data_IF_678395703216
#
_entry.id   IF_678395703216
#
_cell.length_a   1.000
_cell.length_b   1.000
_cell.length_c   1.000
_cell.angle_alpha   90.00
_cell.angle_beta   90.00
_cell.angle_gamma   90.00
#
_symmetry.space_group_name_H-M   'P 1'
#
loop_
_entity.id
_entity.type
_entity.pdbx_description
1 polymer ?
#
# COMPACT_ATOMS: atom_id res chain seq x y z
N UNK A 1 23.14 9.78 -29.49
CA UNK A 1 21.85 10.76 -29.19
C UNK A 1 21.31 9.95 -28.70
N UNK A 2 20.33 9.94 -27.27
CA UNK A 2 19.23 8.45 -26.49
C UNK A 2 17.82 9.18 -26.98
N UNK A 3 17.48 8.74 -27.82
CA UNK A 3 15.86 8.97 -28.30
C UNK A 3 14.94 9.42 -27.17
N UNK A 4 14.66 10.43 -27.13
CA UNK A 4 13.28 10.71 -26.37
C UNK A 4 12.49 10.08 -26.61
N UNK A 5 12.23 8.73 -25.37
CA UNK A 5 11.39 7.98 -25.29
C UNK A 5 9.89 8.73 -25.02
N UNK A 6 8.80 9.02 -25.45
CA UNK A 6 8.01 9.29 -25.89
C UNK A 6 6.86 8.68 -25.04
N UNK A 7 6.92 9.17 -23.68
CA UNK A 7 5.37 8.72 -23.16
C UNK A 7 4.59 8.90 -23.25
N UNK A 8 3.49 8.16 -23.75
CA UNK A 8 2.01 8.48 -23.54
C UNK A 8 1.68 9.25 -22.52
N UNK A 9 1.07 10.29 -22.20
CA UNK A 9 0.51 10.79 -21.30
C UNK A 9 -0.88 10.01 -21.04
N UNK A 10 -1.05 8.96 -20.00
CA UNK A 10 -2.26 8.35 -19.91
C UNK A 10 -2.58 8.70 -18.96
N UNK A 11 -4.05 9.54 -19.43
CA UNK A 11 -4.64 9.95 -18.27
C UNK A 11 -5.87 8.87 -17.93
N UNK A 12 -6.23 8.93 -16.28
CA UNK A 12 -7.29 8.17 -16.25
C UNK A 12 -8.79 9.03 -17.15
N UNK A 13 -9.61 7.99 -17.48
CA UNK A 13 -10.90 8.23 -17.67
C UNK A 13 -11.42 9.12 -16.64
N UNK A 14 -11.47 8.16 -15.46
CA UNK A 14 -12.17 8.60 -14.21
C UNK A 14 -11.28 9.04 -13.07
N UNK A 15 -10.39 10.08 -13.22
CA UNK A 15 -9.25 10.30 -12.14
C UNK A 15 -9.66 10.77 -10.94
N UNK A 16 -9.34 10.36 -10.11
CA UNK A 16 -9.33 10.73 -8.20
C UNK A 16 -9.48 12.10 -8.08
N UNK A 17 -10.52 12.35 -7.55
CA UNK A 17 -10.82 13.72 -7.36
C UNK A 17 -10.21 14.31 -5.89
N UNK A 18 -9.34 15.03 -6.10
CA UNK A 18 -8.42 15.58 -4.65
C UNK A 18 -9.40 15.87 -3.89
N UNK A 19 -9.40 15.33 -2.71
CA UNK A 19 -10.43 16.29 -1.42
C UNK A 19 -9.53 17.60 -0.88
N UNK A 20 -10.23 18.47 -0.20
CA UNK A 20 -9.48 19.58 0.56
C UNK A 20 -8.19 19.07 1.28
N UNK A 21 -7.37 19.96 0.93
CA UNK A 21 -6.10 20.00 1.19
C UNK A 21 -4.81 18.94 0.80
N UNK A 22 -5.70 18.13 0.22
CA UNK A 22 -4.69 17.11 -0.91
C UNK A 22 -4.20 18.27 -2.20
N UNK A 23 -3.15 17.71 -2.78
CA UNK A 23 -2.15 17.78 -3.73
C UNK A 23 -1.28 16.59 -4.63
N UNK A 24 -1.03 16.24 -5.44
CA UNK A 24 -1.06 15.86 -6.95
C UNK A 24 0.30 16.71 -7.18
N UNK A 25 1.48 15.60 -6.72
CA UNK A 25 2.74 15.93 -7.79
C UNK A 25 3.23 14.76 -8.56
N UNK A 26 3.64 15.02 -9.31
CA UNK A 26 4.83 13.94 -10.11
C UNK A 26 6.33 14.08 -9.75
N UNK A 27 6.51 12.96 -9.38
CA UNK A 27 8.07 12.87 -8.59
C UNK A 27 9.05 12.25 -9.74
N UNK A 28 9.68 12.51 -10.44
CA UNK A 28 10.44 12.27 -11.42
C UNK A 28 11.77 11.16 -10.87
N UNK A 29 11.40 9.99 -11.77
CA UNK A 29 12.30 8.88 -11.32
C UNK A 29 14.15 9.00 -11.96
N UNK A 30 14.53 8.40 -11.69
CA UNK A 30 15.97 8.16 -12.14
C UNK A 30 15.85 7.44 -13.41
N UNK A 31 15.31 6.53 -13.92
CA UNK A 31 14.56 6.47 -15.36
C UNK A 31 13.61 7.14 -15.97
N UNK A 32 13.64 8.58 -15.78
CA UNK A 32 12.72 9.63 -16.51
C UNK A 32 11.24 9.36 -16.40
N UNK A 33 10.92 8.03 -16.34
CA UNK A 33 9.39 8.27 -15.27
C UNK A 33 9.17 8.76 -14.39
N UNK A 34 7.80 9.55 -14.26
CA UNK A 34 6.53 10.10 -13.88
C UNK A 34 5.94 9.41 -12.37
N UNK A 35 5.98 9.17 -11.55
CA UNK A 35 5.49 8.92 -10.16
C UNK A 35 4.41 9.47 -9.34
N UNK A 36 3.35 9.26 -9.73
CA UNK A 36 2.22 10.32 -9.00
C UNK A 36 2.15 10.13 -7.32
N UNK A 37 2.23 10.84 -7.15
CA UNK A 37 2.04 11.30 -5.23
C UNK A 37 1.18 12.00 -4.86
N UNK A 38 -0.04 11.49 -4.12
CA UNK A 38 -1.13 12.44 -3.43
C UNK A 38 -0.45 12.79 -2.09
N UNK A 39 -0.52 13.73 -1.82
CA UNK A 39 0.34 14.41 -0.84
C UNK A 39 -1.02 14.68 -0.09
N UNK A 40 -1.04 15.36 1.98
CA UNK A 40 -1.45 16.11 2.52
C UNK A 40 -0.50 16.73 3.70
N UNK A 41 -0.44 18.05 3.80
CA UNK A 41 0.64 18.48 4.92
C UNK A 41 -0.22 18.72 6.36
N UNK A 42 -0.15 18.53 7.03
CA UNK A 42 -0.63 18.48 8.52
C UNK A 42 -0.76 20.06 8.74
N UNK A 43 -1.90 19.75 9.28
CA UNK A 43 -2.30 21.00 9.50
C UNK A 43 -2.41 21.49 10.89
N UNK A 44 -1.17 22.45 10.79
CA UNK A 44 -0.21 22.98 11.67
C UNK A 44 -0.99 24.56 12.22
N UNK A 45 -1.70 24.21 13.72
CA UNK A 45 -1.84 25.50 13.98
C UNK A 45 -0.89 26.37 14.58
N UNK A 46 -0.56 27.72 13.33
CA UNK A 46 0.66 28.61 13.93
C UNK A 46 0.68 29.28 15.04
N UNK A 47 -0.01 28.34 16.45
CA UNK A 47 0.09 29.21 18.19
C UNK A 47 0.58 28.70 18.61
N UNK A 48 1.62 27.29 18.40
CA UNK A 48 1.96 26.29 19.60
C UNK A 48 3.54 26.43 19.45
N UNK A 49 4.56 27.41 18.81
CA UNK A 49 5.57 27.63 19.10
C UNK A 49 6.30 27.82 20.37
N UNK A 50 5.60 27.30 21.60
CA UNK A 50 6.43 27.55 22.60
C UNK A 50 6.98 26.50 23.79
N UNK A 51 6.30 25.13 23.02
CA UNK A 51 7.18 23.99 24.02
C UNK A 51 7.53 22.87 22.60
N UNK A 52 8.87 22.27 23.55
CA UNK A 52 9.94 21.84 22.58
C UNK A 52 8.84 21.16 21.21
N UNK A 53 9.34 21.39 20.02
CA UNK A 53 8.62 21.35 18.79
C UNK A 53 8.89 19.81 18.90
N UNK A 54 7.84 18.95 19.19
CA UNK A 54 7.69 17.66 18.56
C UNK A 54 7.64 17.15 17.05
N UNK A 55 8.16 16.99 15.98
CA UNK A 55 8.74 16.97 14.89
C UNK A 55 8.06 15.72 14.28
N UNK A 56 7.09 15.32 14.12
CA UNK A 56 6.25 13.99 13.64
C UNK A 56 7.22 13.40 12.28
N UNK A 57 7.73 12.39 12.36
CA UNK A 57 8.23 11.82 11.20
C UNK A 57 6.91 11.55 9.90
N UNK A 58 7.71 12.19 8.40
CA UNK A 58 6.70 12.11 7.85
C UNK A 58 6.27 10.66 7.53
N UNK A 59 4.79 10.48 6.91
CA UNK A 59 4.54 9.22 6.70
C UNK A 59 4.03 8.77 4.86
N UNK A 60 4.87 7.69 4.71
CA UNK A 60 4.98 7.38 3.17
C UNK A 60 4.13 6.07 3.10
N UNK A 61 3.07 6.31 2.00
CA UNK A 61 2.18 4.81 1.98
C UNK A 61 2.21 4.38 0.82
N UNK A 62 2.61 2.65 0.53
CA UNK A 62 2.75 2.19 -0.91
C UNK A 62 1.80 1.10 -0.33
N UNK A 63 0.89 1.41 -1.48
CA UNK A 63 -0.31 0.19 -1.75
C UNK A 63 -0.08 -1.02 -2.89
N UNK A 64 -0.98 -1.27 -2.39
CA UNK A 64 -0.98 -3.22 -3.00
C UNK A 64 -1.73 -3.33 -4.71
N UNK A 65 -1.72 -4.39 -5.45
CA UNK A 65 -2.07 -4.31 -6.45
C UNK A 65 -3.37 -4.06 -6.77
N UNK A 66 -4.09 -3.50 -7.62
CA UNK A 66 -5.01 -2.75 -8.19
C UNK A 66 -5.53 -1.60 -7.72
N UNK A 67 -4.56 -1.41 -7.20
CA UNK A 67 -5.04 0.14 -6.27
C UNK A 67 -3.55 1.46 -6.60
N UNK A 68 -3.99 2.65 -6.26
CA UNK A 68 -3.07 3.81 -6.36
C UNK A 68 -2.97 4.34 -4.91
N UNK A 69 -2.41 5.77 -5.51
CA UNK A 69 -2.61 6.37 -4.09
C UNK A 69 -3.79 6.90 -3.64
N UNK A 70 -4.51 7.26 -4.58
CA UNK A 70 -6.00 7.29 -4.28
C UNK A 70 -6.57 6.51 -2.66
N UNK A 71 -6.38 5.22 -2.74
CA UNK A 71 -6.54 4.25 -1.59
C UNK A 71 -6.02 3.93 -0.64
N UNK A 72 -5.39 5.85 -0.02
CA UNK A 72 -5.16 6.12 0.91
C UNK A 72 -5.26 7.55 1.66
N UNK A 73 -5.64 8.32 0.10
CA UNK A 73 -5.69 9.71 0.18
C UNK A 73 -7.32 9.85 0.61
N UNK A 74 -8.22 8.50 0.27
CA UNK A 74 -9.72 8.50 0.39
C UNK A 74 -10.01 8.87 2.11
N UNK A 75 -8.95 8.29 3.08
CA UNK A 75 -9.61 8.01 3.95
C UNK A 75 -8.24 8.62 5.22
N UNK A 76 -7.63 7.79 4.84
CA UNK A 76 -5.81 7.56 5.87
C UNK A 76 -4.91 9.08 5.55
N UNK A 77 -4.66 9.94 4.77
CA UNK A 77 -4.30 11.08 4.50
C UNK A 77 -5.23 12.59 5.13
N UNK A 78 -6.03 12.50 5.35
CA UNK A 78 -7.09 13.28 6.10
C UNK A 78 -6.88 13.29 7.34
N UNK A 79 -7.00 12.10 7.74
CA UNK A 79 -7.11 11.72 9.45
C UNK A 79 -5.23 11.74 9.96
N UNK A 80 -4.05 11.26 9.06
CA UNK A 80 -2.87 11.66 9.51
C UNK A 80 -2.43 13.32 9.68
N UNK A 81 -2.92 14.25 8.49
CA UNK A 81 -3.19 15.36 8.70
C UNK A 81 -3.68 15.97 9.53
N UNK A 82 -4.50 15.50 10.27
CA UNK A 82 -5.45 16.18 11.44
C UNK A 82 -4.97 15.86 12.72
N UNK A 83 -3.81 14.77 12.67
CA UNK A 83 -3.20 14.31 13.53
C UNK A 83 -1.60 14.73 13.59
N UNK A 84 -1.54 15.60 12.67
CA UNK A 84 -0.27 16.76 12.79
C UNK A 84 0.82 16.00 11.58
N UNK A 85 0.49 15.16 11.30
CA UNK A 85 1.90 14.28 10.51
C UNK A 85 1.14 14.39 9.09
N UNK A 86 2.74 15.01 8.10
CA UNK A 86 2.76 15.12 6.56
C UNK A 86 2.40 13.87 5.86
N UNK A 87 1.74 13.66 5.33
CA UNK A 87 1.38 11.84 5.03
C UNK A 87 1.61 12.28 2.83
N UNK A 88 2.21 11.34 2.75
CA UNK A 88 2.70 10.83 1.17
C UNK A 88 2.01 9.28 0.47
N UNK A 89 0.78 9.60 -0.32
CA UNK A 89 0.62 8.54 -1.46
C UNK A 89 1.37 8.13 -2.50
N UNK A 90 2.23 6.94 -2.49
CA UNK A 90 2.79 7.25 -3.68
C UNK A 90 2.01 6.03 -4.92
N UNK A 91 1.84 6.34 -5.97
CA UNK A 91 1.15 5.40 -7.09
C UNK A 91 2.65 4.73 -7.93
N UNK A 92 2.72 3.71 -7.63
CA UNK A 92 3.92 2.44 -8.17
C UNK A 92 3.26 2.48 -9.82
N UNK A 93 4.91 2.76 -10.17
CA UNK A 93 4.29 2.65 -12.18
C UNK A 93 3.58 1.72 -12.63
N UNK A 94 3.15 2.03 -13.64
CA UNK A 94 1.71 1.79 -14.21
C UNK A 94 0.44 1.79 -13.48
N UNK A 95 0.32 2.50 -12.47
CA UNK A 95 -0.88 2.60 -11.29
C UNK A 95 -1.18 4.02 -11.54
N UNK A 96 -2.51 4.35 -11.34
CA UNK A 96 -2.60 5.66 -11.31
C UNK A 96 -2.42 6.67 -12.36
N UNK A 97 -2.31 7.59 -11.76
CA UNK A 97 -1.60 8.01 -13.15
C UNK A 97 -0.31 8.81 -12.86
N UNK A 98 0.63 7.51 -12.62
CA UNK A 98 1.86 7.24 -13.25
C UNK A 98 2.43 7.01 -14.46
N UNK A 99 3.59 7.28 -14.66
CA UNK A 99 3.68 6.65 -16.41
C UNK A 99 3.68 5.29 -16.26
N UNK A 100 3.28 4.54 -17.31
CA UNK A 100 3.74 3.34 -17.11
C UNK A 100 5.31 2.86 -18.00
N UNK A 101 6.19 1.89 -17.22
CA UNK A 101 7.18 1.50 -18.12
C UNK A 101 6.91 0.91 -19.07
N UNK A 102 8.51 0.17 -20.37
CA UNK A 102 8.01 -0.70 -21.46
C UNK A 102 8.05 -1.98 -20.86
N UNK A 103 6.97 -2.89 -21.44
CA UNK A 103 6.67 -4.51 -20.93
C UNK A 103 5.60 -4.72 -20.48
N UNK A 104 5.57 -6.21 -19.66
CA UNK A 104 4.12 -6.62 -19.18
C UNK A 104 3.56 -6.04 -17.78
N UNK A 105 5.15 -5.90 -17.28
CA UNK A 105 4.85 -5.75 -15.72
C UNK A 105 5.41 -4.02 -14.97
N UNK A 106 4.70 -3.83 -14.02
CA UNK A 106 5.36 -2.50 -13.67
C UNK A 106 6.50 -2.72 -12.97
N UNK A 107 7.34 -3.74 -12.66
CA UNK A 107 8.39 -3.70 -12.34
C UNK A 107 8.65 -5.11 -11.48
N UNK A 108 10.13 -5.20 -10.50
CA UNK A 108 10.11 -5.99 -9.55
C UNK A 108 10.50 -5.47 -8.16
N UNK A 109 10.53 -6.21 -7.31
CA UNK A 109 10.45 -6.18 -5.55
C UNK A 109 11.71 -4.52 -5.54
N UNK A 110 12.63 -4.85 -6.05
CA UNK A 110 13.65 -4.20 -6.57
C UNK A 110 13.70 -3.54 -7.05
N UNK A 111 12.68 -3.00 -7.98
CA UNK A 111 12.69 -1.46 -8.53
C UNK A 111 11.46 -0.70 -7.94
N UNK A 112 10.77 -1.29 -7.42
CA UNK A 112 9.49 -0.79 -6.70
C UNK A 112 10.17 0.11 -5.76
N UNK A 113 11.26 -0.71 -4.43
CA UNK A 113 11.59 -0.69 -3.21
C UNK A 113 12.84 0.90 -3.96
N UNK A 114 13.62 0.59 -5.19
CA UNK A 114 14.37 1.95 -5.30
C UNK A 114 14.02 3.03 -5.90
N UNK A 115 12.15 3.10 -6.58
CA UNK A 115 11.75 3.91 -6.69
C UNK A 115 10.84 4.70 -5.46
N UNK A 116 10.60 3.87 -4.53
CA UNK A 116 10.03 4.50 -3.01
C UNK A 116 11.65 5.17 -2.27
N UNK A 117 13.01 4.48 -2.58
CA UNK A 117 14.17 5.34 -1.76
C UNK A 117 14.28 6.22 -2.76
N UNK A 118 14.47 6.88 -3.86
CA UNK A 118 14.46 7.99 -4.81
C UNK A 118 13.85 8.60 -4.16
N UNK A 119 12.21 8.37 -4.06
CA UNK A 119 11.42 9.67 -3.88
C UNK A 119 12.04 10.07 -2.16
N UNK A 120 11.79 8.73 -1.30
CA UNK A 120 12.23 9.38 0.28
C UNK A 120 13.28 10.32 0.56
N UNK A 121 14.57 9.79 -0.42
CA UNK A 121 15.74 10.81 -0.29
C UNK A 121 15.56 11.97 -0.89
N UNK A 122 14.68 12.46 -1.80
CA UNK A 122 14.28 13.78 -2.06
C UNK A 122 13.61 14.34 -1.32
N UNK A 123 12.47 13.60 -0.95
CA UNK A 123 11.37 14.61 -0.14
C UNK A 123 11.21 14.81 0.74
N UNK A 124 11.54 13.43 1.81
CA UNK A 124 12.05 13.88 3.22
C UNK A 124 13.77 13.89 3.68
N UNK A 125 14.57 14.91 2.97
CA UNK A 125 15.37 15.02 3.64
C UNK A 125 15.40 15.29 4.85
N UNK A 126 14.78 16.03 5.57
CA UNK A 126 14.95 16.25 6.99
C UNK A 126 14.58 15.74 8.07
N UNK A 127 13.99 14.58 7.71
CA UNK A 127 13.51 13.37 8.73
C UNK A 127 13.56 11.81 8.35
N UNK A 128 14.05 10.52 8.67
CA UNK A 128 13.32 9.30 8.50
C UNK A 128 12.12 9.20 8.30
N UNK A 129 11.19 8.92 7.60
CA UNK A 129 9.72 8.81 7.43
C UNK A 129 9.28 7.65 8.14
N UNK A 130 8.32 7.11 8.16
CA UNK A 130 7.46 5.56 8.32
C UNK A 130 7.00 5.15 7.56
N UNK A 131 7.54 4.10 6.90
CA UNK A 131 7.06 3.96 5.71
C UNK A 131 5.94 2.51 6.06
N UNK A 132 4.73 2.91 5.33
CA UNK A 132 4.05 1.94 5.66
C UNK A 132 3.25 0.98 4.19
N UNK A 133 2.99 -0.15 4.03
CA UNK A 133 3.04 -0.76 3.01
C UNK A 133 1.41 -1.83 3.38
N UNK A 134 0.95 -1.96 2.12
CA UNK A 134 -0.31 -2.34 2.11
C UNK A 134 -0.48 -3.78 1.09
N UNK A 135 -0.57 -4.89 1.42
CA UNK A 135 -0.69 -6.35 0.92
C UNK A 135 0.63 -6.50 -0.04
N UNK A 136 0.66 -6.42 -1.09
CA UNK A 136 1.96 -6.25 -2.04
C UNK A 136 3.04 -5.18 -1.62
N UNK A 137 2.40 -3.84 -1.86
CA UNK A 137 3.21 -2.86 -1.71
C UNK A 137 3.78 -2.96 0.09
N UNK A 138 3.03 -4.14 1.11
CA UNK A 138 3.95 -4.51 2.30
C UNK A 138 4.49 -5.03 2.00
N UNK A 139 4.85 -6.06 1.22
CA UNK A 139 5.93 -6.99 0.56
C UNK A 139 7.20 -5.86 -0.01
N UNK A 140 6.72 -4.86 -0.60
CA UNK A 140 7.93 -4.04 -1.38
C UNK A 140 8.38 -3.16 -0.06
N UNK A 141 7.86 -2.81 1.17
CA UNK A 141 8.27 -2.40 2.31
C UNK A 141 9.16 -3.52 2.83
N UNK A 142 8.70 -4.65 2.91
CA UNK A 142 10.04 -5.62 3.63
C UNK A 142 11.26 -6.03 3.18
N UNK A 143 10.95 -6.04 1.60
CA UNK A 143 12.26 -6.11 0.47
C UNK A 143 13.19 -4.48 0.84
N UNK A 144 12.10 -3.43 1.18
CA UNK A 144 13.22 -2.64 1.58
C UNK A 144 13.71 -1.96 2.58
N UNK A 145 13.29 -2.95 3.88
CA UNK A 145 13.77 -3.12 5.14
C UNK A 145 15.26 -3.93 4.97
N UNK A 146 14.61 -5.16 4.29
CA UNK A 146 15.92 -6.37 4.17
C UNK A 146 17.05 -5.85 3.74
N UNK A 147 16.72 -4.83 2.71
CA UNK A 147 17.96 -4.04 1.69
C UNK A 147 18.50 -2.92 2.25
N UNK A 148 18.19 -1.98 3.04
CA UNK A 148 18.25 -1.12 4.17
C UNK A 148 18.71 0.14 3.21
N UNK A 149 17.75 0.22 2.22
CA UNK A 149 17.73 1.57 1.25
C UNK A 149 17.74 2.69 1.75
N UNK A 150 17.90 3.12 3.03
CA UNK A 150 17.59 4.28 3.84
C UNK A 150 17.03 4.31 5.08
N UNK A 151 17.28 4.87 6.18
CA UNK A 151 17.33 5.25 7.01
C UNK A 151 15.45 5.18 7.41
N UNK A 152 14.79 4.63 8.52
CA UNK A 152 13.06 4.83 8.77
C UNK A 152 13.26 4.98 10.33
N UNK A 153 12.19 5.91 10.49
CA UNK A 153 11.62 5.94 11.29
C UNK A 153 10.77 5.16 11.83
N UNK A 154 9.84 4.19 11.39
CA UNK A 154 9.68 2.95 11.42
C UNK A 154 8.74 2.62 10.17
N UNK A 155 8.33 1.26 10.47
CA UNK A 155 7.82 0.66 9.17
C UNK A 155 6.27 -0.24 9.90
N UNK A 156 5.10 -0.18 9.17
CA UNK A 156 3.90 -1.09 9.18
C UNK A 156 3.71 -1.95 8.23
N UNK A 157 3.21 -2.79 8.27
CA UNK A 157 2.68 -4.21 7.25
C UNK A 157 1.13 -4.01 7.48
N UNK A 158 0.65 -3.42 6.69
CA UNK A 158 -1.27 -3.91 6.66
C UNK A 158 -1.60 -4.58 5.68
N UNK A 159 -2.09 -5.97 5.99
CA UNK A 159 -2.70 -7.09 5.06
C UNK A 159 -1.91 -7.69 4.15
N UNK A 160 -0.12 -7.26 4.71
CA UNK A 160 0.80 -7.65 3.55
C UNK A 160 0.75 -8.97 3.21
N UNK A 161 1.04 -9.31 2.18
CA UNK A 161 1.87 -10.72 1.77
C UNK A 161 2.87 -11.21 2.61
N UNK A 162 2.91 -12.04 3.10
CA UNK A 162 4.15 -12.88 4.01
C UNK A 162 5.39 -12.85 3.13
N UNK A 163 6.24 -12.82 3.95
CA UNK A 163 7.60 -12.78 3.54
C UNK A 163 8.29 -13.60 2.86
N UNK A 164 7.45 -15.10 2.44
CA UNK A 164 7.66 -16.15 1.56
C UNK A 164 6.72 -16.24 0.10
N UNK A 165 6.09 -15.08 0.36
CA UNK A 165 5.06 -14.85 -1.01
C UNK A 165 3.54 -15.42 -0.54
N UNK A 166 3.18 -15.11 -1.22
CA UNK A 166 1.29 -15.80 -1.71
C UNK A 166 1.32 -17.38 -1.70
N UNK A 167 2.48 -17.61 -2.61
CA UNK A 167 2.33 -19.50 -2.49
C UNK A 167 1.80 -20.37 -1.50
N UNK A 168 2.10 -20.18 -0.20
CA UNK A 168 1.77 -20.73 1.01
C UNK A 168 0.27 -20.22 1.00
N UNK A 169 -0.34 -19.00 1.04
CA UNK A 169 -1.66 -18.79 1.16
C UNK A 169 -2.46 -19.62 0.18
N UNK A 170 -1.93 -19.70 -1.03
CA UNK A 170 -2.69 -20.16 -1.96
C UNK A 170 -3.11 -21.94 -1.95
N UNK A 171 -2.09 -22.44 -1.41
CA UNK A 171 -1.92 -23.71 -1.06
C UNK A 171 -2.96 -24.12 -0.13
N UNK A 172 -2.78 -23.26 1.30
CA UNK A 172 -3.51 -23.38 2.41
C UNK A 172 -5.18 -23.32 2.15
N UNK A 173 -5.54 -22.20 1.49
CA UNK A 173 -6.47 -22.06 0.89
C UNK A 173 -7.46 -23.28 -0.25
N UNK A 174 -6.63 -23.61 -1.20
CA UNK A 174 -6.70 -24.85 -2.00
C UNK A 174 -7.41 -26.64 -1.44
N UNK A 175 -6.49 -26.46 -0.38
CA UNK A 175 -6.44 -27.75 0.67
C UNK A 175 -7.76 -27.33 1.67
N UNK A 176 -8.07 -26.08 2.64
CA UNK A 176 -8.85 -26.26 3.52
C UNK A 176 -10.06 -25.65 3.21
N UNK A 177 -9.95 -24.45 1.89
CA UNK A 177 -11.10 -24.24 1.83
C UNK A 177 -11.45 -24.00 0.01
N UNK A 178 -11.93 -25.23 -0.45
CA UNK A 178 -11.21 -25.37 -2.24
C UNK A 178 -12.18 -24.18 -2.62
N UNK A 179 -13.90 -24.09 -2.31
CA UNK A 179 -14.53 -22.99 -2.66
C UNK A 179 -13.57 -21.75 -2.59
N UNK A 180 -13.92 -21.06 -1.50
CA UNK A 180 -12.73 -19.73 -1.34
C UNK A 180 -11.66 -19.92 -2.14
N UNK A 181 -10.67 -20.78 -2.13
CA UNK A 181 -9.67 -20.82 -2.95
C UNK A 181 -10.10 -19.93 -4.54
N UNK A 182 -11.29 -21.12 -5.30
CA UNK A 182 -11.63 -20.77 -6.38
C UNK A 182 -12.07 -19.31 -6.93
N UNK A 183 -12.77 -18.82 -5.45
CA UNK A 183 -13.40 -17.74 -5.69
C UNK A 183 -12.47 -16.54 -5.82
N UNK A 184 -11.35 -16.81 -5.05
CA UNK A 184 -10.03 -16.05 -4.72
C UNK A 184 -9.08 -15.79 -5.96
N UNK A 185 -9.05 -16.75 -6.40
CA UNK A 185 -8.53 -17.28 -8.14
C UNK A 185 -9.22 -16.57 -9.14
N UNK A 186 -10.88 -16.74 -9.12
CA UNK A 186 -11.50 -16.11 -10.28
C UNK A 186 -11.30 -14.57 -9.85
N UNK A 187 -11.37 -13.95 -8.74
CA UNK A 187 -11.26 -12.62 -8.46
C UNK A 187 -10.15 -12.35 -8.92
N UNK A 188 -9.37 -12.75 -8.44
CA UNK A 188 -7.87 -11.69 -8.58
C UNK A 188 -7.27 -12.08 -9.67
N UNK A 189 -7.12 -13.44 -10.43
CA UNK A 189 -6.44 -13.84 -11.44
C UNK A 189 -7.06 -13.44 -12.85
N UNK A 190 -8.42 -13.71 -12.53
CA UNK A 190 -9.34 -13.63 -13.73
C UNK A 190 -10.13 -12.09 -13.74
N UNK A 191 -9.46 -11.09 -12.74
CA UNK A 191 -9.97 -10.00 -12.20
C UNK A 191 -11.51 -9.68 -12.44
N UNK A 192 -12.33 -10.92 -12.33
CA UNK A 192 -13.55 -11.04 -11.99
C UNK A 192 -14.34 -9.89 -11.17
N UNK A 193 -13.58 -9.91 -9.84
CA UNK A 193 -13.99 -8.80 -9.19
C UNK A 193 -14.43 -7.24 -10.02
N UNK A 194 -13.91 -6.95 -10.95
CA UNK A 194 -14.12 -5.48 -12.12
C UNK A 194 -15.39 -5.54 -12.41
N UNK A 195 -15.79 -6.42 -12.61
CA UNK A 195 -17.33 -6.65 -13.22
C UNK A 195 -18.61 -6.94 -12.25
N UNK A 196 -18.45 -7.96 -11.26
CA UNK A 196 -18.75 -8.63 -10.05
C UNK A 196 -19.24 -7.96 -8.98
N UNK A 197 -19.86 -7.28 -8.31
CA UNK A 197 -19.84 -6.15 -7.17
C UNK A 197 -20.03 -7.46 -6.00
N UNK A 198 -20.92 -8.25 -5.96
CA UNK A 198 -20.79 -9.07 -5.08
C UNK A 198 -19.20 -9.96 -5.02
N UNK A 199 -18.86 -10.46 -5.70
CA UNK A 199 -17.33 -10.63 -5.56
C UNK A 199 -16.45 -9.51 -5.16
N UNK A 200 -16.35 -8.42 -5.97
CA UNK A 200 -15.55 -7.52 -5.40
C UNK A 200 -15.45 -6.72 -3.87
N UNK A 201 -16.78 -7.07 -3.13
CA UNK A 201 -17.32 -6.64 -1.62
C UNK A 201 -16.73 -7.99 -1.01
N UNK A 202 -17.19 -9.27 -1.68
CA UNK A 202 -16.32 -10.48 -0.81
C UNK A 202 -14.64 -10.61 -0.40
N UNK A 203 -14.31 -9.82 -1.65
CA UNK A 203 -12.88 -9.96 -1.95
C UNK A 203 -11.54 -9.24 -0.98
N UNK A 204 -12.17 -7.75 -1.06
CA UNK A 204 -11.57 -6.98 -0.35
C UNK A 204 -12.26 -5.70 1.03
N UNK A 205 -14.11 -6.02 0.98
CA UNK A 205 -14.37 -5.43 2.01
C UNK A 205 -15.49 -6.30 3.14
N UNK A 206 -15.22 -6.08 4.12
CA UNK A 206 -16.37 -6.68 4.82
C UNK A 206 -17.60 -6.34 4.43
N UNK A 207 -18.56 -7.49 5.10
CA UNK A 207 -20.10 -7.49 4.89
C UNK A 207 -20.81 -6.30 5.17
N UNK A 208 -20.51 -5.52 5.72
CA UNK A 208 -20.98 -3.94 6.87
C UNK A 208 -20.66 -2.83 5.55
N UNK A 209 -19.85 -3.04 4.55
CA UNK A 209 -19.34 -1.67 3.62
C UNK A 209 -20.57 -1.86 2.43
N UNK A 210 -21.06 -0.29 1.96
CA UNK A 210 -22.00 -0.04 1.58
C UNK A 210 -21.92 -0.40 -0.42
N UNK A 211 -22.74 -0.71 -0.74
CA UNK A 211 -22.88 -1.98 -2.20
C UNK A 211 -22.32 -0.01 -2.79
N UNK A 212 -22.68 1.45 -2.69
CA UNK A 212 -22.37 2.52 -3.35
C UNK A 212 -20.78 2.38 -3.53
N UNK A 213 -20.61 2.59 -2.22
CA UNK A 213 -18.75 3.03 -1.86
C UNK A 213 -18.33 1.58 -3.31
N UNK A 214 -18.62 0.71 -2.64
CA UNK A 214 -18.06 -0.61 -3.32
C UNK A 214 -17.91 -0.32 -4.50
N UNK A 215 -18.50 0.14 -5.48
CA UNK A 215 -19.01 0.17 -7.01
C UNK A 215 -17.92 1.46 -7.28
N UNK A 216 -17.99 2.38 -6.39
CA UNK A 216 -16.84 3.25 -6.61
C UNK A 216 -15.53 3.21 -6.27
N UNK A 217 -15.04 2.58 -5.41
CA UNK A 217 -14.08 1.70 -5.50
C UNK A 217 -13.46 0.81 -6.57
N UNK A 218 -14.23 0.01 -7.05
CA UNK A 218 -14.68 -0.98 -7.98
C UNK A 218 -14.11 -0.13 -9.26
N UNK A 219 -14.85 0.88 -10.03
CA UNK A 219 -14.21 1.68 -10.99
C UNK A 219 -12.66 2.28 -10.82
N UNK A 220 -12.67 2.76 -9.69
CA UNK A 220 -11.21 3.35 -9.58
C UNK A 220 -10.25 2.20 -9.42
N UNK A 221 -10.28 0.98 -9.12
CA UNK A 221 -9.62 -0.03 -9.10
C UNK A 221 -9.40 -0.36 -10.60
N UNK A 222 -10.32 -0.98 -11.43
CA UNK A 222 -10.35 -1.11 -12.60
C UNK A 222 -9.83 0.13 -13.47
N UNK A 223 -10.00 1.63 -13.03
CA UNK A 223 -9.41 2.44 -14.04
C UNK A 223 -7.92 2.71 -13.84
N UNK A 224 -7.17 3.05 -12.13
CA UNK A 224 -5.71 3.11 -11.78
C UNK A 224 -5.17 1.80 -12.31
N UNK A 225 -5.23 0.45 -12.30
CA UNK A 225 -4.37 -0.63 -12.40
C UNK A 225 -4.28 -0.78 -13.84
N UNK A 226 -3.42 -0.54 -14.96
CA UNK A 226 -3.04 -0.73 -16.06
C UNK A 226 -2.42 -2.05 -16.37
N UNK A 227 -1.57 -2.36 -15.86
CA UNK A 227 -0.55 -3.38 -15.62
C UNK A 227 -0.27 -4.37 -14.66
N UNK A 228 -0.12 -5.68 -14.32
CA UNK A 228 0.43 -6.22 -13.04
C UNK A 228 1.46 -5.24 -12.46
N UNK A 229 1.98 -5.90 -11.60
CA UNK A 229 3.00 -4.76 -10.55
C UNK A 229 4.10 -5.63 -10.56
N UNK A 230 4.29 -7.24 -10.77
CA UNK A 230 5.16 -8.20 -10.74
C UNK A 230 4.71 -9.17 -11.88
N UNK A 231 5.85 -9.64 -12.60
CA UNK A 231 6.04 -11.36 -12.93
C UNK A 231 5.98 -11.63 -11.62
N UNK A 232 4.72 -12.58 -11.43
CA UNK A 232 4.53 -13.67 -10.50
C UNK A 232 5.27 -14.89 -10.09
N UNK A 233 6.19 -15.30 -11.40
CA UNK A 233 7.05 -16.19 -11.25
C UNK A 233 8.51 -15.83 -10.96
N UNK A 234 8.85 -14.73 -11.62
CA UNK A 234 10.01 -13.90 -10.98
C UNK A 234 10.21 -13.58 -9.58
N UNK A 235 9.01 -12.76 -9.41
CA UNK A 235 8.87 -12.79 -7.66
C UNK A 235 9.08 -13.75 -6.72
N UNK A 236 8.21 -15.11 -7.48
CA UNK A 236 8.32 -16.50 -6.29
C UNK A 236 9.87 -16.83 -6.54
N UNK A 237 10.61 -16.49 -7.57
CA UNK A 237 11.81 -16.70 -7.53
C UNK A 237 12.69 -15.93 -7.06
N UNK A 238 12.31 -14.95 -6.72
CA UNK A 238 13.01 -13.86 -5.45
C UNK A 238 12.83 -13.83 -3.73
N UNK A 239 11.94 -15.07 -3.72
CA UNK A 239 11.63 -14.90 -2.21
C UNK A 239 12.12 -16.21 -1.21
N UNK A 240 12.16 -16.46 -0.55
CA UNK A 240 11.71 -15.36 0.77
C UNK A 240 12.42 -13.93 0.65
N UNK A 241 11.89 -12.98 1.26
CA UNK A 241 12.50 -11.71 1.48
C UNK A 241 13.81 -12.26 2.20
N UNK A 242 14.93 -11.34 2.42
CA UNK A 242 16.00 -11.51 3.07
C UNK A 242 15.40 -11.39 4.64
N UNK A 243 15.96 -11.76 5.83
CA UNK A 243 15.64 -11.68 7.26
C UNK A 243 16.40 -10.21 7.62
N UNK A 244 15.87 -9.30 8.60
CA UNK A 244 16.49 -7.97 8.84
C UNK A 244 16.14 -7.87 10.25
N UNK A 245 17.35 -7.29 11.32
CA UNK A 245 17.06 -6.57 12.64
C UNK A 245 16.19 -5.81 12.69
N UNK A 246 15.35 -5.29 11.73
CA UNK A 246 14.86 -3.92 12.23
C UNK A 246 13.45 -4.17 12.70
N UNK A 247 13.29 -3.39 13.98
CA UNK A 247 12.63 -3.87 15.65
C UNK A 247 11.35 -3.04 15.43
N UNK A 248 11.81 -1.47 14.78
CA UNK A 248 10.50 -0.53 14.97
C UNK A 248 9.37 -0.89 14.04
N UNK A 249 8.92 -2.01 13.72
CA UNK A 249 7.94 -2.41 13.07
C UNK A 249 6.72 -3.06 13.75
N UNK A 250 5.47 -2.48 12.99
CA UNK A 250 4.29 -2.96 13.11
C UNK A 250 3.76 -3.80 11.99
N UNK A 251 3.04 -4.81 12.24
CA UNK A 251 2.61 -5.78 11.68
C UNK A 251 1.55 -6.03 12.16
N UNK A 252 -0.28 -6.04 11.02
CA UNK A 252 -1.19 -5.99 11.37
C UNK A 252 -2.21 -6.69 10.24
N UNK A 253 -2.83 -7.21 10.62
CA UNK A 253 -4.23 -7.32 9.76
C UNK A 253 -5.12 -7.43 10.07
N UNK A 254 -6.03 -7.67 9.13
CA UNK A 254 -7.38 -7.72 8.98
C UNK A 254 -8.75 -9.03 9.53
N UNK A 255 -9.37 -9.42 10.16
CA UNK A 255 -10.01 -10.34 10.86
C UNK A 255 -10.79 -10.91 9.53
N UNK A 256 -11.37 -10.03 8.64
CA UNK A 256 -12.49 -10.39 7.51
C UNK A 256 -11.22 -10.35 6.40
N UNK A 257 -9.97 -10.85 6.44
CA UNK A 257 -9.13 -10.78 5.18
C UNK A 257 -9.43 -12.46 4.38
N UNK A 258 -10.20 -11.53 3.47
CA UNK A 258 -10.16 -12.85 2.18
C UNK A 258 -9.16 -13.33 1.54
N UNK A 259 -7.92 -12.28 1.34
CA UNK A 259 -6.71 -13.10 0.83
C UNK A 259 -5.94 -13.34 1.62
N UNK A 260 -5.33 -12.42 2.69
CA UNK A 260 -4.21 -12.77 3.55
C UNK A 260 -4.97 -13.28 4.82
N UNK A 261 -4.84 -14.56 5.17
CA UNK A 261 -5.32 -14.99 6.54
C UNK A 261 -4.45 -14.89 7.56
N UNK A 262 -5.28 -15.23 8.88
CA UNK A 262 -4.44 -15.01 10.32
C UNK A 262 -2.93 -16.13 10.28
N UNK A 263 -3.35 -17.06 9.66
CA UNK A 263 -1.75 -17.72 9.56
C UNK A 263 -0.89 -17.15 8.47
N UNK A 264 -1.47 -16.44 7.83
CA UNK A 264 -0.28 -15.11 6.84
C UNK A 264 0.34 -14.37 7.48
N UNK A 265 -0.64 -13.52 8.36
CA UNK A 265 -0.15 -12.77 9.52
C UNK A 265 0.70 -12.73 10.64
N UNK A 266 0.37 -14.34 11.35
CA UNK A 266 0.82 -14.64 11.86
C UNK A 266 2.55 -15.27 11.76
N UNK A 267 2.55 -15.86 10.16
CA UNK A 267 3.84 -15.99 9.24
C UNK A 267 4.69 -15.03 9.15
N UNK A 268 4.17 -13.63 9.32
CA UNK A 268 4.93 -12.41 9.56
C UNK A 268 5.24 -11.96 10.65
N UNK A 269 4.25 -11.89 11.31
CA UNK A 269 5.12 -11.51 12.50
C UNK A 269 6.25 -12.24 13.49
N UNK A 270 5.51 -13.81 12.56
CA UNK A 270 7.04 -14.38 13.63
C UNK A 270 8.29 -14.49 13.07
N UNK A 271 7.91 -14.46 11.42
CA UNK A 271 9.58 -13.83 11.05
C UNK A 271 10.35 -12.47 11.44
N UNK A 272 9.27 -11.74 11.78
CA UNK A 272 10.19 -10.45 12.88
C UNK A 272 10.10 -10.32 13.79
N UNK A 273 9.44 -11.65 14.63
CA UNK A 273 9.89 -11.89 16.18
C UNK A 273 8.78 -11.03 16.58
N UNK A 274 8.05 -10.08 15.93
CA UNK A 274 7.18 -9.05 16.41
C UNK A 274 5.59 -9.54 16.90
N UNK A 275 4.94 -9.09 17.83
CA UNK A 275 3.11 -9.81 17.96
C UNK A 275 2.87 -8.75 17.20
N UNK A 276 2.02 -10.01 15.97
CA UNK A 276 0.98 -9.20 15.16
C UNK A 276 0.08 -8.45 15.85
N UNK A 277 -1.20 -8.03 15.12
CA UNK A 277 -2.49 -7.21 15.48
C UNK A 277 -3.25 -7.55 14.42
N UNK A 278 -4.37 -8.40 15.11
CA UNK A 278 -5.74 -8.82 13.69
C UNK A 278 -6.60 -7.45 14.15
N UNK A 279 -6.83 -6.70 12.98
CA UNK A 279 -8.18 -5.87 13.71
C UNK A 279 -9.53 -6.50 13.26
N UNK A 280 -10.29 -6.12 14.11
CA UNK A 280 -11.87 -7.35 14.25
C UNK A 280 -12.72 -5.53 13.38
N UNK A 281 -13.72 -6.66 12.67
CA UNK A 281 -14.64 -5.47 11.85
C UNK A 281 -13.97 -4.93 10.64
N UNK A 282 -13.27 -5.53 9.95
CA UNK A 282 -12.32 -4.57 8.67
C UNK A 282 -11.94 -6.00 8.13
N UNK A 283 -11.91 -5.86 6.62
CA UNK A 283 -11.32 -6.76 5.76
C UNK A 283 -9.87 -6.38 5.10
N UNK A 284 -9.62 -6.71 3.81
CA UNK A 284 -8.38 -6.97 3.11
C UNK A 284 -8.32 -5.18 2.73
N UNK A 285 -9.00 -4.27 2.42
CA UNK A 285 -8.54 -2.99 2.27
C UNK A 285 -9.00 -2.25 3.69
N UNK A 286 -8.15 -2.16 4.80
CA UNK A 286 -8.71 -1.75 5.58
C UNK A 286 -8.58 -0.52 5.93
N UNK A 287 -7.81 0.48 4.73
CA UNK A 287 -7.89 1.67 4.30
C UNK A 287 -9.29 2.11 3.76
N UNK A 288 -9.85 1.90 3.10
CA UNK A 288 -11.44 2.13 2.54
C UNK A 288 -12.74 1.30 2.93
N UNK A 289 -12.53 0.71 3.66
CA UNK A 289 -13.19 -0.42 5.00
C UNK A 289 -14.33 0.77 5.95
N UNK A 290 -15.81 0.09 6.04
CA UNK A 290 -16.54 0.78 6.54
C UNK A 290 -16.27 1.40 8.28
N UNK A 291 -14.82 0.62 8.41
CA UNK A 291 -14.36 0.82 10.21
C UNK A 291 -12.69 1.20 9.68
N UNK A 292 -12.84 1.88 8.77
CA UNK A 292 -11.35 2.08 8.46
C UNK A 292 -10.27 2.98 9.43
N UNK A 293 -11.29 3.52 10.70
CA UNK A 293 -10.58 4.36 11.87
C UNK A 293 -9.79 3.56 12.70
N UNK A 294 -10.20 2.11 12.87
CA UNK A 294 -9.76 1.13 13.72
C UNK A 294 -8.25 1.36 13.12
N UNK A 295 -7.72 0.49 12.04
CA UNK A 295 -6.77 0.61 11.32
C UNK A 295 -5.87 1.93 11.86
N UNK A 296 -6.32 3.14 11.44
CA UNK A 296 -5.63 4.40 10.93
C UNK A 296 -5.27 4.44 12.65
N UNK A 297 -6.23 4.41 14.06
CA UNK A 297 -5.76 4.86 15.62
C UNK A 297 -4.77 4.29 15.88
N UNK A 298 -4.68 2.64 15.63
CA UNK A 298 -3.80 1.67 16.39
C UNK A 298 -2.72 2.58 15.30
N UNK A 299 -2.29 2.54 14.03
CA UNK A 299 -1.05 3.39 13.82
C UNK A 299 -0.77 4.48 14.01
N UNK A 300 -1.64 5.18 14.63
CA UNK A 300 -1.42 6.98 15.24
C UNK A 300 -1.07 6.33 16.74
N UNK A 301 -1.56 5.35 17.38
CA UNK A 301 -1.11 4.88 18.43
C UNK A 301 0.31 4.77 18.73
N UNK A 302 0.50 3.39 18.13
CA UNK A 302 1.85 2.78 17.18
C UNK A 302 3.06 4.00 17.35
N UNK A 303 2.73 4.91 16.10
CA UNK A 303 4.02 6.08 15.78
C UNK A 303 4.23 7.15 17.39
N UNK A 304 3.07 6.85 18.13
CA UNK A 304 2.99 8.50 19.08
C UNK A 304 3.94 7.29 20.34
N UNK A 305 4.05 5.67 19.96
CA UNK A 305 4.97 5.10 20.63
C UNK A 305 6.29 5.10 20.84
N UNK A 306 6.90 5.50 19.49
CA UNK A 306 7.83 5.26 18.80
C UNK A 306 9.40 6.91 19.27
#
# INVERSE_FOLDING_TARGET
MPQAILSKEYKMKVPYKLKQGQSRIFHKLPSGLNMEVIYQKCLQDDKSKTEKSWNPPPLVFVHGSFHAAWCWAEHWLPFFSQNGFDSYALSLLGQGESDAPEGSVAGSLQTHAADIADFIQKQTESSPPVLIGHSFGGLIVQYYIANEYSELAGAVLVCSVPPTGNSGLVWRYLFSKPVAAFKVTMSLAAKAFQTSLPLCKETFFSKGMEDHRVLRYQELMRESSRMPLFDLRKLNASLPVASSEFTRLLVMGAADDFIVDEKGLEETGSFYCVEPVCVEGVAHDMMLDSSWERGAQLILSWIKSL
#
